data_IF_364609587653
#
_entry.id   IF_364609587653
#
_cell.length_a   1.000
_cell.length_b   1.000
_cell.length_c   1.000
_cell.angle_alpha   90.00
_cell.angle_beta   90.00
_cell.angle_gamma   90.00
#
_symmetry.space_group_name_H-M   'P 1'
#
loop_
_entity.id
_entity.type
_entity.pdbx_description
1 polymer ?
#
# COMPACT_ATOMS: atom_id res chain seq x y z
N UNK A 1 -7.91 -11.98 -15.89
CA UNK A 1 -6.96 -10.59 -16.40
C UNK A 1 -8.14 -9.46 -16.96
N UNK A 2 -7.78 -8.02 -16.49
CA UNK A 2 -8.56 -7.48 -16.79
C UNK A 2 -9.23 -7.29 -18.09
N UNK A 3 -9.99 -6.70 -18.60
CA UNK A 3 -10.42 -6.11 -20.26
C UNK A 3 -9.64 -5.17 -20.61
N UNK A 4 -8.99 -5.01 -21.77
CA UNK A 4 -8.50 -3.31 -22.54
C UNK A 4 -6.84 -3.74 -21.71
N UNK A 5 -6.22 -4.94 -21.00
CA UNK A 5 -5.21 -4.57 -21.30
C UNK A 5 -4.17 -5.76 -21.86
N UNK A 6 -3.13 -5.57 -22.00
CA UNK A 6 -2.17 -6.83 -22.60
C UNK A 6 -1.95 -7.77 -21.27
N UNK A 7 -2.30 -8.84 -21.41
CA UNK A 7 -1.67 -9.86 -20.10
C UNK A 7 -0.50 -10.09 -19.75
N UNK A 8 0.75 -9.79 -20.77
CA UNK A 8 2.43 -9.49 -20.53
C UNK A 8 2.24 -7.72 -19.53
N UNK A 9 1.69 -7.08 -20.10
CA UNK A 9 1.44 -5.99 -18.93
C UNK A 9 0.87 -5.96 -17.76
N UNK A 10 -0.18 -6.82 -17.54
CA UNK A 10 -0.65 -6.77 -16.36
C UNK A 10 0.33 -7.76 -15.67
N UNK A 11 1.09 -8.54 -15.77
CA UNK A 11 1.89 -9.30 -15.31
C UNK A 11 3.37 -8.61 -14.74
N UNK A 12 4.11 -7.85 -15.62
CA UNK A 12 4.99 -6.69 -15.48
C UNK A 12 4.47 -5.81 -14.08
N UNK A 13 3.04 -5.43 -13.87
CA UNK A 13 2.72 -3.76 -13.41
C UNK A 13 1.85 -4.85 -11.89
N UNK A 14 1.77 -6.34 -11.82
CA UNK A 14 1.42 -7.02 -10.84
C UNK A 14 3.08 -7.18 -10.34
N UNK A 15 3.88 -7.54 -11.10
CA UNK A 15 5.00 -8.32 -10.33
C UNK A 15 6.13 -6.67 -9.70
N UNK A 16 5.34 -6.25 -10.39
CA UNK A 16 5.71 -4.43 -9.78
C UNK A 16 5.22 -3.99 -8.62
N UNK A 17 4.22 -4.76 -8.53
CA UNK A 17 3.57 -4.21 -6.99
C UNK A 17 4.04 -4.86 -6.06
N UNK A 18 4.36 -6.23 -6.46
CA UNK A 18 5.00 -7.04 -5.22
C UNK A 18 6.34 -6.20 -4.88
N UNK A 19 6.97 -6.29 -6.01
CA UNK A 19 8.48 -5.74 -5.64
C UNK A 19 8.19 -4.12 -4.73
N UNK A 20 7.61 -3.57 -4.92
CA UNK A 20 7.26 -2.46 -3.64
C UNK A 20 7.30 -2.42 -2.36
N UNK A 21 6.83 -4.09 -1.88
CA UNK A 21 7.25 -4.21 -0.79
C UNK A 21 8.63 -5.48 -0.37
N UNK A 22 9.03 -5.77 -1.72
CA UNK A 22 9.94 -5.98 -1.29
C UNK A 22 10.98 -5.78 -1.49
N UNK A 23 11.47 -4.72 -2.12
CA UNK A 23 12.40 -3.15 -1.94
C UNK A 23 12.82 -2.93 -0.31
N UNK A 24 11.70 -3.25 0.56
CA UNK A 24 11.55 -2.59 1.61
C UNK A 24 11.80 -3.52 2.67
N UNK A 25 11.70 -5.05 2.41
CA UNK A 25 11.76 -5.98 3.47
C UNK A 25 12.34 -7.20 2.73
N UNK A 26 12.64 -8.32 3.64
CA UNK A 26 13.22 -9.39 3.19
C UNK A 26 12.13 -10.54 2.24
N UNK A 27 10.97 -10.24 2.77
CA UNK A 27 9.74 -10.59 1.84
C UNK A 27 10.66 -11.04 0.15
N UNK A 28 9.92 -12.39 -0.81
CA UNK A 28 10.40 -12.24 -1.86
C UNK A 28 8.66 -13.12 -2.27
N UNK A 29 8.29 -12.34 -3.66
CA UNK A 29 6.97 -13.32 -4.16
C UNK A 29 7.73 -13.54 -5.53
N UNK A 30 7.24 -14.84 -5.81
CA UNK A 30 6.97 -15.65 -6.74
C UNK A 30 6.26 -16.19 -7.81
N UNK A 31 5.51 -15.81 -8.58
CA UNK A 31 4.56 -16.02 -9.42
C UNK A 31 4.96 -17.57 -9.97
N UNK A 32 3.88 -18.48 -9.08
CA UNK A 32 3.48 -19.38 -10.02
C UNK A 32 2.67 -19.76 -10.97
N UNK A 33 2.70 -20.99 -11.65
CA UNK A 33 1.85 -20.85 -12.82
C UNK A 33 0.45 -22.58 -12.66
N UNK A 34 0.58 -22.74 -11.55
CA UNK A 34 -0.28 -23.58 -11.84
C UNK A 34 -0.34 -24.06 -9.89
N UNK A 35 -1.36 -24.70 -9.05
CA UNK A 35 -1.32 -25.62 -7.72
C UNK A 35 -1.90 -23.66 -6.53
N UNK A 36 -1.61 -24.67 -5.51
CA UNK A 36 -2.15 -23.93 -4.23
C UNK A 36 -0.93 -22.52 -4.32
N UNK A 37 -1.54 -21.52 -4.23
CA UNK A 37 -0.94 -20.16 -3.96
C UNK A 37 -0.98 -19.81 -2.49
N UNK A 38 -0.19 -18.78 -1.87
CA UNK A 38 -0.36 -18.11 -1.02
C UNK A 38 -1.45 -16.85 -0.86
N UNK A 39 -1.18 -15.77 -2.58
CA UNK A 39 -2.21 -14.93 -3.01
C UNK A 39 -2.49 -14.85 -4.23
N UNK A 40 -3.97 -15.64 -4.85
CA UNK A 40 -4.70 -15.81 -5.33
C UNK A 40 -5.00 -14.05 -5.92
N UNK A 41 -4.50 -13.97 -7.55
CA UNK A 41 -4.86 -12.69 -7.71
C UNK A 41 -5.92 -12.63 -9.03
N UNK A 42 -6.81 -12.40 -8.70
CA UNK A 42 -8.20 -12.52 -9.71
C UNK A 42 -8.95 -10.83 -10.11
N UNK A 43 -9.47 -11.09 -11.65
CA UNK A 43 -10.30 -9.83 -11.81
C UNK A 43 -11.62 -10.00 -12.33
N UNK A 44 -12.64 -9.92 -11.18
CA UNK A 44 -13.48 -10.15 -11.42
C UNK A 44 -14.82 -9.11 -11.69
N UNK A 45 -16.60 -9.33 -11.24
CA UNK A 45 -17.52 -8.30 -11.49
C UNK A 45 -18.79 -8.59 -10.93
N UNK A 46 -18.56 -7.69 -10.16
CA UNK A 46 -19.98 -8.04 -9.06
C UNK A 46 -20.24 -8.81 -8.14
N UNK A 47 -20.93 -9.89 -7.79
CA UNK A 47 -20.94 -10.96 -7.28
C UNK A 47 -20.26 -11.84 -7.41
N UNK A 48 -19.12 -12.21 -6.98
CA UNK A 48 -17.56 -13.36 -7.11
C UNK A 48 -17.40 -14.69 -6.38
N UNK A 49 -18.33 -14.58 -5.60
CA UNK A 49 -18.10 -16.11 -4.33
C UNK A 49 -17.84 -16.03 -3.17
N UNK A 50 -17.18 -14.55 -2.78
CA UNK A 50 -16.46 -14.43 -1.52
C UNK A 50 -17.24 -13.53 -0.41
N UNK A 51 -18.48 -12.86 -1.17
CA UNK A 51 -19.74 -12.66 -0.34
C UNK A 51 -19.41 -10.72 0.00
N UNK A 52 -18.30 -10.02 -1.15
CA UNK A 52 -18.05 -9.09 -1.02
C UNK A 52 -18.22 -7.96 -2.55
N UNK A 53 -19.69 -8.30 -3.01
CA UNK A 53 -19.65 -8.12 -4.70
C UNK A 53 -19.14 -7.15 -5.07
N UNK A 54 -18.57 -6.53 -5.91
CA UNK A 54 -18.12 -5.35 -6.56
C UNK A 54 -19.55 -4.72 -7.10
N UNK A 55 -19.22 -3.17 -7.34
CA UNK A 55 -20.45 -2.21 -7.59
C UNK A 55 -20.40 -1.93 -8.96
N UNK A 56 -19.54 -2.14 -9.36
CA UNK A 56 -19.13 -1.30 -10.91
C UNK A 56 -18.39 -0.57 -11.32
N UNK A 57 -18.53 0.60 -12.31
CA UNK A 57 -17.67 1.49 -12.59
C UNK A 57 -17.46 2.90 -11.58
N UNK A 58 -16.13 2.66 -10.89
CA UNK A 58 -16.32 3.57 -9.60
C UNK A 58 -16.86 2.69 -8.36
N UNK A 59 -16.08 3.74 -7.18
CA UNK A 59 -16.37 3.17 -5.99
C UNK A 59 -15.12 1.64 -5.66
N UNK A 60 -15.75 0.60 -5.78
CA UNK A 60 -15.01 0.01 -4.77
C UNK A 60 -13.68 -0.59 -6.15
N UNK A 61 -12.61 -0.43 -6.33
CA UNK A 61 -11.47 -0.85 -7.38
C UNK A 61 -11.58 -1.95 -7.10
N UNK A 62 -11.20 -2.52 -5.61
CA UNK A 62 -10.20 -3.44 -5.85
C UNK A 62 -10.82 -3.90 -3.85
N UNK A 63 -10.50 -5.00 -3.35
CA UNK A 63 -10.43 -5.63 -2.31
C UNK A 63 -8.93 -6.70 -1.97
N UNK A 64 -8.50 -6.94 -0.87
CA UNK A 64 -8.07 -8.17 -1.11
C UNK A 64 -7.71 -8.49 0.99
N UNK A 65 -7.67 -9.65 1.08
CA UNK A 65 -8.28 -10.32 2.51
C UNK A 65 -6.91 -10.26 2.91
N UNK A 66 -6.80 -10.32 4.26
CA UNK A 66 -5.34 -10.40 5.36
C UNK A 66 -5.21 -11.57 5.17
N UNK A 67 -4.12 -11.77 5.83
CA UNK A 67 -2.86 -13.27 5.51
C UNK A 67 -3.89 -14.14 6.09
N UNK A 68 -4.35 -14.09 7.03
CA UNK A 68 -5.12 -15.11 8.31
C UNK A 68 -6.23 -15.97 7.35
N UNK A 69 -7.20 -15.24 6.62
CA UNK A 69 -7.84 -15.06 5.20
C UNK A 69 -7.85 -15.96 3.93
N UNK A 70 -6.45 -16.00 3.93
CA UNK A 70 -6.03 -16.53 2.89
C UNK A 70 -4.71 -15.23 1.79
N UNK A 71 -4.70 -14.29 1.97
CA UNK A 71 -4.22 -13.09 1.32
C UNK A 71 -4.38 -12.39 -0.58
N UNK A 72 -5.78 -13.84 -0.58
CA UNK A 72 -6.30 -13.10 -1.68
C UNK A 72 -6.94 -11.95 -2.31
N UNK A 73 -6.40 -11.10 -3.20
CA UNK A 73 -6.64 -10.03 -3.74
C UNK A 73 -7.82 -9.89 -5.19
N UNK A 74 -8.72 -9.39 -5.37
CA UNK A 74 -9.50 -9.22 -6.79
C UNK A 74 -9.38 -7.65 -7.09
N UNK A 75 -9.44 -7.95 -8.06
CA UNK A 75 -9.81 -6.19 -9.08
C UNK A 75 -11.27 -5.88 -9.68
N UNK A 76 -12.20 -4.78 -9.45
CA UNK A 76 -13.14 -4.63 -10.43
C UNK A 76 -12.57 -4.26 -11.87
N UNK A 77 -13.32 -6.11 -12.54
CA UNK A 77 -13.31 -5.56 -13.94
C UNK A 77 -13.67 -4.88 -14.91
N UNK A 78 -14.84 -3.94 -13.47
CA UNK A 78 -15.94 -3.01 -14.56
C UNK A 78 -14.98 -1.75 -14.44
N UNK A 79 -14.10 -1.59 -13.66
CA UNK A 79 -12.62 -0.36 -14.01
C UNK A 79 -12.24 -0.49 -15.26
N UNK A 80 -12.01 0.86 -15.17
CA UNK A 80 -11.02 0.88 -16.47
C UNK A 80 -9.41 1.23 -16.19
N UNK A 81 -8.94 -0.06 -16.62
CA UNK A 81 -7.52 -0.07 -15.83
C UNK A 81 -6.53 0.41 -16.80
N UNK A 82 -5.95 1.04 -16.19
CA UNK A 82 -4.57 1.79 -17.17
C UNK A 82 -3.37 1.63 -16.43
N UNK A 83 -1.87 1.52 -17.06
CA UNK A 83 -0.73 1.75 -16.37
C UNK A 83 -0.23 2.70 -16.34
N UNK A 84 -0.03 3.86 -17.05
CA UNK A 84 0.87 4.91 -16.94
C UNK A 84 0.03 6.46 -17.55
N UNK A 85 -1.46 6.19 -17.01
CA UNK A 85 -2.22 7.22 -17.47
C UNK A 85 -3.10 7.95 -16.35
N UNK A 86 -3.34 9.67 -16.67
CA UNK A 86 -4.39 9.77 -15.25
C UNK A 86 -5.83 9.79 -15.57
N UNK A 87 -6.22 9.35 -16.65
CA UNK A 87 -7.69 8.61 -17.53
C UNK A 87 -7.81 7.40 -16.75
N UNK A 88 -8.45 7.34 -15.88
CA UNK A 88 -8.98 5.97 -15.53
C UNK A 88 -8.63 5.38 -13.98
N UNK A 89 -7.95 3.92 -13.64
CA UNK A 89 -7.57 3.12 -12.30
C UNK A 89 -6.22 2.95 -12.94
N UNK A 90 -5.35 2.90 -11.98
CA UNK A 90 -3.90 2.88 -12.01
C UNK A 90 -3.74 1.19 -11.90
N UNK A 91 -3.07 0.56 -12.58
CA UNK A 91 -2.95 -1.01 -11.62
C UNK A 91 -2.15 -1.12 -11.07
N UNK A 92 -1.10 -0.67 -11.25
CA UNK A 92 0.01 -1.04 -10.48
C UNK A 92 0.01 -0.09 -8.90
N UNK A 93 -0.62 1.02 -8.89
CA UNK A 93 -0.92 1.09 -7.26
C UNK A 93 -2.00 1.09 -6.62
N UNK A 94 -3.14 0.80 -7.30
CA UNK A 94 -3.84 -0.49 -6.57
C UNK A 94 -3.71 -1.55 -6.06
N UNK A 95 -2.95 -2.03 -7.10
CA UNK A 95 -2.51 -3.46 -6.93
C UNK A 95 -1.03 -3.80 -5.60
N UNK A 96 -0.55 -2.22 -5.62
CA UNK A 96 0.33 -2.17 -5.11
C UNK A 96 -0.42 -2.19 -2.99
N UNK A 97 -1.44 -0.92 -3.18
CA UNK A 97 -2.10 -1.45 -1.93
C UNK A 97 -2.96 -2.58 -1.34
N UNK A 98 -3.79 -3.13 -2.08
CA UNK A 98 -4.18 -4.42 -2.04
C UNK A 98 -3.15 -5.30 -1.55
N UNK A 99 -2.40 -5.40 -1.93
CA UNK A 99 -0.85 -6.42 -1.64
C UNK A 99 -0.36 -6.24 -0.05
N UNK A 100 -0.58 -4.82 -0.08
CA UNK A 100 -0.20 -4.16 1.38
C UNK A 100 -1.34 -5.24 2.54
N UNK A 101 -2.78 -4.98 2.25
CA UNK A 101 -3.74 -5.94 2.64
C UNK A 101 -3.08 -7.07 2.84
N UNK A 102 -2.94 -8.22 1.89
CA UNK A 102 -2.28 -9.02 1.71
C UNK A 102 -1.41 -9.80 2.54
N UNK A 103 -0.95 -8.50 3.05
CA UNK A 103 0.37 -8.94 3.88
C UNK A 103 -0.05 -8.32 5.27
N UNK A 104 -0.86 -7.89 5.27
CA UNK A 104 -1.75 -7.85 6.58
C UNK A 104 -1.60 -6.34 7.56
N UNK A 105 -1.15 -5.63 6.49
CA UNK A 105 -1.50 -3.83 7.03
C UNK A 105 -2.92 -3.76 6.36
N UNK A 106 -3.03 -2.55 7.64
CA UNK A 106 -4.58 -2.05 7.17
C UNK A 106 -4.53 -0.99 6.70
N UNK A 107 -5.53 0.25 6.61
CA UNK A 107 -5.57 1.68 5.86
C UNK A 107 -5.03 2.13 6.81
N UNK A 108 -3.83 2.67 6.38
CA UNK A 108 -3.26 4.65 6.74
C UNK A 108 -4.11 5.60 6.73
N UNK A 109 -4.04 6.24 7.85
CA UNK A 109 -4.59 7.50 7.98
C UNK A 109 -3.46 8.88 7.28
N UNK A 110 -2.72 7.98 6.86
CA UNK A 110 -1.66 9.52 6.39
C UNK A 110 -1.95 9.66 4.84
N UNK A 111 -2.38 10.68 4.72
CA UNK A 111 -3.18 10.88 3.26
C UNK A 111 -1.89 10.50 2.17
N UNK A 112 -0.98 10.82 2.49
CA UNK A 112 0.37 10.24 1.63
C UNK A 112 0.61 8.60 1.15
N UNK A 113 0.16 8.01 2.15
CA UNK A 113 0.46 6.88 2.20
C UNK A 113 -0.01 5.88 0.62
N UNK A 114 0.58 4.76 0.57
CA UNK A 114 -0.06 4.08 -0.56
C UNK A 114 -1.46 3.02 -0.03
N UNK A 115 -1.16 3.21 1.50
CA UNK A 115 -1.99 2.53 2.23
C UNK A 115 -3.33 3.43 2.83
N UNK A 116 -3.28 4.46 2.21
CA UNK A 116 -4.71 5.34 2.72
C UNK A 116 -6.04 5.15 1.93
N UNK A 117 -7.08 4.82 2.59
CA UNK A 117 -8.24 4.73 2.09
C UNK A 117 -8.73 4.63 0.82
N UNK A 118 -8.09 5.91 0.17
CA UNK A 118 -9.18 6.39 -1.22
C UNK A 118 -7.83 6.45 -2.23
N UNK A 119 -8.03 6.25 -3.22
CA UNK A 119 -6.94 6.17 -4.78
C UNK A 119 -7.28 8.03 -4.74
N UNK A 120 -6.24 8.06 -4.99
CA UNK A 120 -5.36 9.18 -5.22
C UNK A 120 -5.15 9.91 -6.95
N UNK A 121 -5.28 9.08 -7.77
CA UNK A 121 -4.89 8.86 -9.34
C UNK A 121 -3.73 8.70 -9.22
N UNK A 122 -3.28 8.36 -10.49
CA UNK A 122 -1.64 7.64 -11.24
C UNK A 122 -0.83 9.09 -10.63
N UNK A 123 0.24 8.38 -9.85
CA UNK A 123 1.53 9.41 -9.70
C UNK A 123 2.63 8.52 -10.16
N UNK A 124 3.49 9.44 -11.51
CA UNK A 124 4.40 9.55 -12.07
C UNK A 124 5.69 8.72 -11.21
N UNK A 125 5.77 9.94 -10.49
CA UNK A 125 6.74 9.22 -9.54
C UNK A 125 6.51 8.59 -8.37
N UNK A 126 5.67 7.67 -8.26
CA UNK A 126 5.73 6.96 -7.02
C UNK A 126 6.80 6.74 -6.38
N UNK A 127 6.46 6.88 -4.75
CA UNK A 127 7.36 6.28 -3.79
C UNK A 127 7.04 5.98 -2.67
N UNK A 128 6.81 5.08 -2.02
CA UNK A 128 6.50 4.68 -0.49
C UNK A 128 6.52 5.44 0.36
N UNK A 129 5.60 5.73 1.58
CA UNK A 129 5.37 6.75 2.50
C UNK A 129 6.19 6.16 3.28
N UNK A 130 6.87 6.86 4.19
CA UNK A 130 7.30 6.16 5.59
C UNK A 130 6.72 5.70 6.33
N UNK A 131 5.29 6.03 6.58
CA UNK A 131 4.31 4.93 7.10
C UNK A 131 4.28 4.02 6.39
N UNK A 132 4.00 3.61 5.50
CA UNK A 132 3.43 2.23 4.80
C UNK A 132 5.61 1.30 4.92
N UNK A 133 6.11 1.94 5.09
CA UNK A 133 7.44 1.44 5.70
C UNK A 133 7.49 0.63 6.68
N UNK A 134 7.35 1.65 7.24
CA UNK A 134 7.15 1.46 9.15
C UNK A 134 6.48 0.52 9.22
N UNK A 135 5.18 0.36 8.93
CA UNK A 135 4.08 -0.53 9.15
C UNK A 135 4.75 -2.46 8.40
N UNK A 136 5.32 -2.44 7.06
CA UNK A 136 5.49 -3.82 6.71
C UNK A 136 6.65 -4.09 7.51
N UNK A 137 7.70 -3.23 7.79
CA UNK A 137 9.10 -3.62 8.52
C UNK A 137 8.59 -3.84 9.84
N UNK A 138 7.50 -3.07 10.58
CA UNK A 138 7.05 -3.96 12.13
C UNK A 138 6.68 -5.15 11.95
N UNK A 139 6.48 -5.82 10.27
CA UNK A 139 5.70 -7.13 10.53
C UNK A 139 6.56 -7.84 9.99
N UNK A 140 7.35 -7.76 9.31
CA UNK A 140 8.81 -8.51 8.43
C UNK A 140 9.99 -7.81 8.87
N UNK A 141 10.12 -6.83 9.40
CA UNK A 141 12.15 -6.54 9.53
C UNK A 141 12.36 -5.70 8.41
N UNK A 142 13.15 -5.38 8.45
CA UNK A 142 13.71 -4.25 7.53
C UNK A 142 14.87 -5.39 6.71
N UNK A 143 14.70 -4.93 5.02
CA UNK A 143 15.49 -5.23 4.38
C UNK A 143 16.99 -5.46 4.57
N UNK A 144 17.25 -6.96 4.79
CA UNK A 144 18.75 -6.67 4.91
C UNK A 144 19.71 -7.59 3.87
N UNK A 145 19.49 -7.18 3.22
CA UNK A 145 19.62 -7.94 1.69
C UNK A 145 19.73 -6.28 0.74
N UNK A 146 21.61 -5.91 1.07
CA UNK A 146 21.51 -4.91 0.36
C UNK A 146 21.64 -5.39 -1.07
N UNK A 147 20.99 -4.70 -1.83
CA UNK A 147 21.10 -5.51 -3.25
C UNK A 147 22.64 -5.33 -3.75
N UNK A 148 23.32 -6.71 -4.15
CA UNK A 148 24.86 -6.43 -4.34
C UNK A 148 24.84 -6.06 -6.08
N UNK A 149 25.48 -4.93 -5.58
CA UNK A 149 26.45 -4.70 -6.98
C UNK A 149 26.76 -5.77 -7.29
N UNK A 150 26.47 -5.72 -8.90
CA UNK A 150 27.12 -6.37 -9.85
C UNK A 150 28.92 -6.07 -9.75
N UNK A 151 29.57 -6.70 -9.53
CA UNK A 151 31.09 -6.91 -9.26
C UNK A 151 31.57 -5.70 -10.55
N UNK A 152 31.82 -4.98 -9.93
CA UNK A 152 32.87 -4.15 -9.84
C UNK A 152 34.18 -4.10 -9.26
N UNK A 153 35.79 -3.72 -10.12
CA UNK A 153 36.95 -4.70 -9.39
C UNK A 153 36.94 -3.26 -8.24
N UNK A 154 38.32 -3.39 -6.94
CA UNK A 154 38.23 -2.35 -5.98
C UNK A 154 39.28 -1.21 -6.80
N UNK A 155 38.74 -0.43 -6.09
CA UNK A 155 39.21 0.83 -6.16
C UNK A 155 39.11 1.01 -3.98
N UNK A 156 40.08 1.11 -3.55
CA UNK A 156 40.44 1.57 -2.30
C UNK A 156 40.23 3.08 -2.33
N UNK A 157 39.60 3.97 -1.44
CA UNK A 157 39.97 3.86 0.05
C UNK A 157 39.32 4.82 0.75
N UNK A 158 38.97 4.53 2.26
CA UNK A 158 38.73 6.19 3.31
C UNK A 158 37.28 7.22 3.46
N UNK A 159 37.47 6.98 4.99
CA UNK A 159 36.76 7.47 5.52
C UNK A 159 34.88 7.84 5.61
N UNK A 160 34.72 8.20 6.91
CA UNK A 160 34.85 7.92 8.38
C UNK A 160 33.65 9.18 9.30
N UNK A 161 32.82 8.51 10.31
CA UNK A 161 32.33 8.88 10.77
C UNK A 161 30.53 9.20 10.96
N UNK A 162 29.80 9.43 11.89
CA UNK A 162 29.31 9.01 13.35
C UNK A 162 28.33 9.86 13.65
N UNK A 163 27.27 9.43 14.51
CA UNK A 163 26.17 9.58 14.75
C UNK A 163 25.17 11.05 14.68
N UNK A 164 24.08 11.10 15.35
CA UNK A 164 23.05 10.79 16.40
C UNK A 164 21.71 11.82 16.00
N UNK A 165 20.67 10.95 16.55
CA UNK A 165 19.81 11.65 17.54
C UNK A 165 19.21 12.70 17.31
N UNK A 166 17.74 12.84 17.97
CA UNK A 166 16.62 13.88 18.32
C UNK A 166 15.71 13.67 17.86
N UNK A 167 14.82 14.09 19.43
CA UNK A 167 13.46 13.81 19.24
C UNK A 167 11.89 14.80 19.22
N UNK A 168 11.17 13.99 20.36
CA UNK A 168 9.87 14.31 20.20
C UNK A 168 9.02 16.19 20.13
N UNK A 169 7.82 16.98 19.38
CA UNK A 169 7.14 17.81 20.13
C UNK A 169 5.58 17.29 19.68
N UNK A 170 4.68 16.70 20.58
CA UNK A 170 3.27 16.53 20.19
C UNK A 170 3.37 16.72 21.12
N UNK A 171 1.89 17.91 20.97
CA UNK A 171 1.21 18.76 22.07
C UNK A 171 0.49 17.73 22.86
N UNK A 172 -0.07 17.52 24.36
CA UNK A 172 -0.97 17.14 24.84
C UNK A 172 -1.94 16.19 24.63
N UNK A 173 -2.67 16.98 23.27
CA UNK A 173 -3.25 16.05 22.16
C UNK A 173 -3.39 14.89 22.06
N UNK A 174 -2.03 14.66 21.59
CA UNK A 174 -1.23 13.41 21.49
C UNK A 174 -0.83 12.31 22.02
N UNK A 175 -1.14 12.88 23.44
CA UNK A 175 -0.56 12.14 24.93
C UNK A 175 -1.68 11.36 25.34
N UNK A 176 -2.58 11.67 25.20
CA UNK A 176 -4.10 11.22 25.58
C UNK A 176 -4.82 11.43 24.63
N UNK A 177 -5.76 9.96 24.41
CA UNK A 177 -7.08 9.69 23.45
C UNK A 177 -8.40 10.27 24.23
N UNK A 178 -8.53 10.43 25.40
CA UNK A 178 -9.78 10.85 26.23
C UNK A 178 -10.12 12.74 25.50
N UNK A 179 -11.20 12.28 25.15
CA UNK A 179 -12.09 13.67 24.85
C UNK A 179 -12.96 14.19 25.11
N UNK A 180 -13.26 15.49 25.97
CA UNK A 180 -14.17 16.02 26.15
C UNK A 180 -15.46 15.90 25.49
N UNK A 181 -15.22 16.60 24.20
CA UNK A 181 -16.93 16.69 23.28
C UNK A 181 -15.96 16.66 22.07
N UNK A 182 -16.48 16.12 20.52
CA UNK A 182 -16.48 16.37 19.18
C UNK A 182 -17.54 17.17 18.45
N UNK A 183 -17.50 18.08 18.33
CA UNK A 183 -18.58 18.49 17.33
C UNK A 183 -18.50 19.00 15.60
N UNK A 184 -19.27 18.92 14.86
CA UNK A 184 -18.94 19.01 13.63
C UNK A 184 -19.79 20.42 13.48
N UNK A 185 -19.37 21.76 12.82
CA UNK A 185 -20.30 22.67 12.66
C UNK A 185 -20.95 22.74 11.05
N UNK A 186 -21.76 23.34 10.71
CA UNK A 186 -22.27 24.03 9.68
C UNK A 186 -21.24 23.72 8.29
N UNK A 187 -19.96 24.39 8.84
CA UNK A 187 -18.67 24.73 7.78
C UNK A 187 -18.65 23.51 7.24
N UNK A 188 -18.84 22.06 7.97
CA UNK A 188 -18.52 20.87 7.74
C UNK A 188 -16.84 20.57 8.36
N UNK A 189 -16.44 21.16 9.28
CA UNK A 189 -15.39 21.41 9.80
C UNK A 189 -16.06 20.32 11.31
N UNK A 190 -14.76 19.50 11.99
CA UNK A 190 -14.86 18.75 13.20
C UNK A 190 -13.96 19.69 14.49
N UNK A 191 -14.18 19.56 14.94
CA UNK A 191 -13.66 20.53 16.58
C UNK A 191 -13.78 19.61 17.63
N UNK A 192 -12.45 19.42 18.27
CA UNK A 192 -12.07 18.30 19.20
C UNK A 192 -11.36 19.06 20.87
N UNK A 193 -12.35 19.02 21.56
CA UNK A 193 -12.40 19.70 22.94
C UNK A 193 -12.08 18.92 23.69
N UNK A 194 -10.96 19.49 24.59
CA UNK A 194 -10.16 18.76 25.64
C UNK A 194 -9.81 19.89 26.65
N UNK A 195 -10.41 19.99 27.36
CA UNK A 195 -10.18 20.81 28.45
C UNK A 195 -10.28 22.02 28.14
N UNK A 196 -9.13 23.26 27.91
CA UNK A 196 -9.49 24.58 27.46
C UNK A 196 -9.09 24.23 25.95
N UNK A 197 -8.60 23.62 25.88
CA UNK A 197 -7.80 23.53 24.39
C UNK A 197 -9.33 22.79 23.25
N UNK A 198 -9.19 23.64 22.02
CA UNK A 198 -9.86 23.49 20.94
C UNK A 198 -9.21 22.95 19.39
#
# INVERSE_FOLDING_TARGET
YPQGLLKNDVDREIAAAFQVWEDVTDLQFQRASSGKVHIEVRFEKGEHGDGDPFDGPGGTLAHAYFPIYGGDAHFDDSEVWTLRSNRGTNLFQVAAHEFGHSLGLSHSDVRSSLMAPFYRGYESSFELDQDDIKGIQALYGKKTTRPTPATQPPTSVAGGGSSSGGGESGGILCRDASIDAIVILSDKKTYVFKGSQY
#
